data_IF_997496510828
#
_entry.id   IF_997496510828
#
_cell.length_a   1.000
_cell.length_b   1.000
_cell.length_c   1.000
_cell.angle_alpha   90.00
_cell.angle_beta   90.00
_cell.angle_gamma   90.00
#
_symmetry.space_group_name_H-M   'P 1'
#
loop_
_entity.id
_entity.type
_entity.pdbx_description
1 polymer ?
#
# COMPACT_ATOMS: atom_id res chain seq x y z
N UNK A 1 -70.17 -2.88 -3.98
CA UNK A 1 -69.14 -3.51 -4.95
C UNK A 1 -68.51 -2.43 -5.73
N UNK A 2 -67.51 -3.05 -6.14
CA UNK A 2 -66.57 -1.78 -5.69
C UNK A 2 -65.22 -1.61 -7.20
N UNK A 3 -64.54 -0.49 -6.96
CA UNK A 3 -63.50 -0.26 -7.89
C UNK A 3 -63.22 0.66 -6.99
N UNK A 4 -61.44 0.81 -6.13
CA UNK A 4 -60.83 1.17 -5.49
C UNK A 4 -59.53 1.12 -6.15
N UNK A 5 -58.57 1.89 -6.07
CA UNK A 5 -56.96 1.99 -6.49
C UNK A 5 -56.38 2.72 -7.83
N UNK A 6 -55.45 3.72 -7.53
CA UNK A 6 -55.30 3.82 -6.69
C UNK A 6 -54.15 4.89 -6.56
N UNK A 7 -53.90 5.82 -5.98
CA UNK A 7 -52.64 6.71 -5.37
C UNK A 7 -51.27 5.89 -4.70
N UNK A 8 -50.44 6.05 -5.60
CA UNK A 8 -49.02 5.79 -4.82
C UNK A 8 -47.91 6.91 -4.83
N UNK A 9 -47.91 7.51 -3.77
CA UNK A 9 -46.63 8.69 -3.30
C UNK A 9 -46.03 7.51 -2.93
N UNK A 10 -45.08 7.28 -3.74
CA UNK A 10 -43.59 6.62 -3.44
C UNK A 10 -43.07 7.59 -2.40
N UNK A 11 -42.59 6.96 -1.43
CA UNK A 11 -41.46 8.04 -0.18
C UNK A 11 -40.30 7.62 -1.00
N UNK A 12 -39.44 8.95 -0.26
CA UNK A 12 -38.02 9.24 -0.69
C UNK A 12 -37.28 8.04 0.22
N UNK A 13 -36.80 7.22 -0.85
CA UNK A 13 -35.64 6.26 -0.05
C UNK A 13 -34.54 6.91 -0.05
N UNK A 14 -33.79 6.84 1.21
CA UNK A 14 -32.90 7.58 1.73
C UNK A 14 -31.40 7.31 0.66
N UNK A 15 -30.68 8.33 -0.31
CA UNK A 15 -29.74 8.03 -0.97
C UNK A 15 -28.52 7.39 -0.44
N UNK A 16 -28.44 5.97 -1.09
CA UNK A 16 -27.43 5.20 -0.98
C UNK A 16 -25.78 6.11 -0.97
N UNK A 17 -25.07 6.44 -0.32
CA UNK A 17 -23.90 6.87 -0.22
C UNK A 17 -22.97 6.69 -1.96
N UNK A 18 -23.48 7.95 -2.38
CA UNK A 18 -22.99 8.96 -3.49
C UNK A 18 -21.05 8.72 -2.73
N UNK A 19 -20.34 8.31 -3.80
CA UNK A 19 -18.84 8.69 -3.68
C UNK A 19 -18.43 10.12 -3.89
N UNK A 20 -16.82 10.27 -2.02
CA UNK A 20 -17.39 11.63 -1.80
C UNK A 20 -16.83 12.72 -2.87
N UNK A 21 -17.94 13.71 -3.46
CA UNK A 21 -17.41 14.32 -4.95
C UNK A 21 -16.60 15.92 -4.27
N UNK A 22 -16.06 15.60 -3.30
CA UNK A 22 -15.18 17.03 -2.81
C UNK A 22 -13.99 16.83 -1.91
N UNK A 23 -13.01 15.75 -2.03
CA UNK A 23 -11.71 15.65 -1.57
C UNK A 23 -11.25 17.05 -2.17
N UNK A 24 -10.72 17.51 -1.15
CA UNK A 24 -9.55 18.80 -1.79
C UNK A 24 -8.73 18.36 -2.62
N UNK A 25 -8.54 19.19 -4.16
CA UNK A 25 -7.70 19.27 -4.87
C UNK A 25 -6.52 19.96 -4.62
N UNK A 26 -6.00 19.57 -3.33
CA UNK A 26 -4.80 20.17 -3.34
C UNK A 26 -3.84 19.47 -3.28
N UNK A 27 -3.53 18.23 -3.90
CA UNK A 27 -2.67 17.42 -3.91
C UNK A 27 -2.66 16.11 -3.08
N UNK A 28 -2.88 16.09 -1.76
CA UNK A 28 -2.59 15.51 -0.65
C UNK A 28 -3.15 13.77 -0.86
N UNK A 29 -4.20 13.89 -2.16
CA UNK A 29 -4.28 12.02 -2.49
C UNK A 29 -3.00 11.95 -3.82
N UNK A 30 -2.55 12.39 -4.35
CA UNK A 30 -1.43 12.29 -5.49
C UNK A 30 -0.99 10.93 -5.31
N UNK A 31 -0.87 10.53 -4.24
CA UNK A 31 0.17 9.17 -3.81
C UNK A 31 -1.04 8.05 -3.64
N UNK A 32 -2.21 8.21 -3.56
CA UNK A 32 -3.19 7.04 -3.40
C UNK A 32 -3.17 5.81 -4.08
N UNK A 33 -2.76 6.35 -5.58
CA UNK A 33 -2.68 5.42 -6.50
C UNK A 33 -1.42 4.31 -6.38
N UNK A 34 -0.52 4.66 -5.07
CA UNK A 34 0.07 3.71 -4.89
C UNK A 34 0.04 2.52 -3.82
N UNK A 35 -0.86 3.20 -2.95
CA UNK A 35 -1.74 2.08 -2.12
C UNK A 35 -1.33 0.54 -2.09
N UNK A 36 -1.04 -0.43 -1.42
CA UNK A 36 -1.60 -1.65 -1.78
C UNK A 36 0.30 -2.66 -1.93
N UNK A 37 0.07 -3.77 -2.44
CA UNK A 37 1.71 -4.41 -2.91
C UNK A 37 1.55 -4.34 -4.41
N UNK A 38 3.24 -4.25 -4.49
CA UNK A 38 3.62 -4.25 -6.07
C UNK A 38 4.77 -5.57 -5.79
N UNK A 39 5.30 -5.78 -7.03
CA UNK A 39 6.52 -6.35 -7.65
C UNK A 39 6.85 -5.05 -8.74
N UNK A 40 8.37 -5.25 -8.10
CA UNK A 40 9.29 -3.89 -8.84
C UNK A 40 10.25 -4.49 -9.88
N UNK A 41 10.37 -4.03 -10.69
CA UNK A 41 11.52 -4.38 -11.58
C UNK A 41 12.41 -2.99 -11.90
N UNK A 42 13.98 -3.18 -11.28
CA UNK A 42 14.81 -2.74 -11.01
C UNK A 42 15.63 -2.43 -12.46
N UNK A 43 16.01 -1.38 -12.75
CA UNK A 43 17.12 -1.15 -13.58
C UNK A 43 18.42 0.05 -12.93
N UNK A 44 19.42 0.06 -12.33
CA UNK A 44 20.37 0.56 -11.84
C UNK A 44 21.76 0.69 -12.45
N UNK A 45 22.41 1.92 -12.69
CA UNK A 45 23.67 2.25 -13.49
C UNK A 45 24.54 1.17 -12.01
N UNK A 46 25.18 0.75 -12.09
CA UNK A 46 26.76 0.55 -11.42
C UNK A 46 27.45 1.54 -10.66
N UNK A 47 27.95 2.08 -11.75
CA UNK A 47 28.33 3.66 -11.48
C UNK A 47 27.65 4.71 -11.76
N UNK A 48 27.92 5.72 -11.23
CA UNK A 48 27.08 7.32 -11.43
C UNK A 48 28.11 8.12 -11.44
N UNK A 49 27.41 9.20 -12.21
CA UNK A 49 28.91 10.22 -12.77
C UNK A 49 29.79 9.49 -13.09
N UNK A 50 30.08 8.73 -14.09
CA UNK A 50 31.67 8.46 -14.49
C UNK A 50 31.23 8.11 -16.01
N UNK A 51 30.60 8.27 -16.60
CA UNK A 51 30.07 7.64 -17.78
C UNK A 51 29.42 6.05 -17.99
N UNK A 52 29.33 5.72 -16.95
CA UNK A 52 28.90 4.54 -17.06
C UNK A 52 27.71 4.00 -17.79
N UNK A 53 27.40 2.89 -18.80
CA UNK A 53 26.34 2.35 -19.28
C UNK A 53 26.02 1.34 -18.67
N UNK A 54 26.47 0.74 -17.72
CA UNK A 54 26.18 -0.86 -17.13
C UNK A 54 25.03 -1.01 -16.62
N UNK A 55 24.22 -1.14 -16.77
CA UNK A 55 22.86 -1.74 -15.79
C UNK A 55 22.71 -3.03 -15.62
N UNK A 56 22.52 -2.66 -14.29
CA UNK A 56 22.13 -4.18 -13.10
C UNK A 56 20.60 -4.15 -13.05
N UNK A 57 19.94 -5.41 -13.46
CA UNK A 57 18.34 -5.66 -13.24
C UNK A 57 18.28 -6.64 -12.39
N UNK A 58 17.56 -6.43 -11.73
CA UNK A 58 17.11 -7.02 -10.04
C UNK A 58 15.51 -6.98 -10.15
N UNK A 59 14.98 -7.93 -9.60
CA UNK A 59 13.65 -7.95 -8.61
C UNK A 59 13.56 -7.07 -7.39
N UNK A 60 12.43 -6.74 -6.78
CA UNK A 60 11.88 -6.35 -5.42
C UNK A 60 10.07 -6.37 -5.26
N UNK A 61 10.14 -6.44 -3.77
CA UNK A 61 8.43 -6.15 -3.76
C UNK A 61 8.14 -4.69 -3.27
N UNK A 62 7.28 -3.95 -3.19
CA UNK A 62 7.12 -2.82 -2.03
C UNK A 62 5.54 -2.94 -1.79
N UNK A 63 5.23 -2.62 -0.09
CA UNK A 63 3.97 -2.48 0.33
C UNK A 63 3.89 -1.44 1.04
N UNK A 64 2.64 -0.56 0.69
CA UNK A 64 2.19 1.03 0.67
C UNK A 64 1.07 0.94 1.43
N UNK A 65 1.36 1.66 2.79
CA UNK A 65 -0.22 2.25 3.04
C UNK A 65 0.01 3.80 3.87
N UNK A 66 -1.41 3.80 3.85
CA UNK A 66 -1.50 5.88 4.30
C UNK A 66 -1.26 5.88 6.03
N UNK A 67 -0.96 7.13 6.32
CA UNK A 67 -0.88 7.31 7.67
C UNK A 67 -1.18 8.89 8.01
N UNK A 68 -0.55 9.42 8.74
CA UNK A 68 -1.09 10.46 9.21
C UNK A 68 -2.66 10.97 8.90
N UNK A 69 -3.41 9.96 8.73
CA UNK A 69 -5.11 10.78 8.50
C UNK A 69 -4.78 10.92 6.81
N UNK A 70 -4.38 10.55 6.17
CA UNK A 70 -4.11 10.90 4.81
C UNK A 70 -3.20 11.81 4.41
N UNK A 71 -2.63 12.24 5.56
CA UNK A 71 -1.48 13.50 4.81
C UNK A 71 -0.41 12.55 4.72
N UNK A 72 0.13 11.37 4.69
CA UNK A 72 1.30 10.75 4.29
C UNK A 72 0.87 9.04 3.70
N UNK A 73 2.17 8.56 3.42
CA UNK A 73 2.20 7.09 2.89
C UNK A 73 3.82 6.35 3.82
N UNK A 74 3.68 5.37 3.48
CA UNK A 74 5.11 4.54 4.01
C UNK A 74 5.13 3.24 3.34
N UNK A 75 6.11 3.03 3.02
CA UNK A 75 5.79 1.73 2.41
C UNK A 75 7.61 0.90 2.72
N UNK A 76 7.11 -0.37 2.96
CA UNK A 76 8.25 -1.59 3.25
C UNK A 76 8.91 -1.76 1.69
N UNK A 77 10.11 -1.82 1.53
CA UNK A 77 10.79 -2.36 0.09
C UNK A 77 12.12 -3.74 0.27
N UNK A 78 11.42 -4.64 -0.49
CA UNK A 78 12.84 -5.37 -0.40
C UNK A 78 13.24 -5.54 -1.89
N UNK A 79 14.88 -4.85 -1.77
CA UNK A 79 15.39 -4.61 -3.06
C UNK A 79 16.40 -6.08 -3.07
N UNK A 80 15.93 -6.92 -4.62
CA UNK A 80 16.65 -8.11 -4.09
C UNK A 80 17.87 -7.91 -5.28
N UNK A 81 18.94 -7.11 -4.78
CA UNK A 81 19.98 -6.55 -5.59
C UNK A 81 21.40 -7.89 -6.01
N UNK A 82 21.69 -8.06 -7.06
CA UNK A 82 22.52 -9.64 -7.20
C UNK A 82 23.49 -9.97 -6.07
N UNK A 83 23.41 -10.74 -4.97
CA UNK A 83 24.45 -10.95 -3.94
C UNK A 83 23.41 -11.24 -2.90
N UNK A 84 23.01 -9.72 -2.26
CA UNK A 84 22.39 -9.94 -0.93
C UNK A 84 21.07 -8.83 -1.16
N UNK A 85 19.95 -9.31 -0.72
CA UNK A 85 18.85 -8.30 -0.60
C UNK A 85 18.35 -7.88 0.49
N UNK A 86 18.34 -6.30 0.95
CA UNK A 86 18.48 -5.25 1.68
C UNK A 86 16.54 -5.16 1.87
N UNK A 87 16.60 -4.71 2.89
CA UNK A 87 15.21 -4.03 2.96
C UNK A 87 15.32 -2.56 3.26
N UNK A 88 14.36 -1.53 2.68
CA UNK A 88 14.75 -0.30 2.64
C UNK A 88 13.40 0.51 3.47
N UNK A 89 12.86 1.53 3.50
CA UNK A 89 11.74 2.04 3.86
C UNK A 89 11.32 3.66 2.86
N UNK A 90 10.73 3.74 2.45
CA UNK A 90 9.89 5.17 2.08
C UNK A 90 8.78 5.96 3.03
N UNK A 91 9.16 7.09 4.15
CA UNK A 91 8.12 8.15 4.29
C UNK A 91 7.92 8.99 3.53
N UNK A 92 6.56 9.22 3.06
CA UNK A 92 6.10 10.09 2.39
C UNK A 92 5.14 11.31 3.13
N UNK A 93 5.29 12.89 3.56
CA UNK A 93 3.69 13.43 4.16
C UNK A 93 4.31 14.76 3.28
N UNK A 94 2.79 15.21 3.06
CA UNK A 94 2.11 15.99 2.48
C UNK A 94 2.26 17.45 3.58
N UNK A 95 2.45 18.52 3.27
CA UNK A 95 2.40 19.68 3.84
C UNK A 95 0.94 21.11 3.23
N UNK A 96 -0.29 20.75 3.99
CA UNK A 96 -0.68 21.32 3.01
C UNK A 96 -1.14 23.08 3.02
N UNK A 97 0.02 23.50 3.64
CA UNK A 97 0.19 24.84 3.49
C UNK A 97 1.23 25.54 2.37
N UNK A 98 2.11 24.20 1.98
CA UNK A 98 2.94 24.53 0.83
C UNK A 98 2.46 24.01 -0.39
N UNK A 99 1.67 22.86 -0.11
CA UNK A 99 0.77 21.79 -1.14
C UNK A 99 1.95 21.03 -1.47
N UNK A 100 3.32 20.51 -0.71
CA UNK A 100 3.76 19.90 -1.24
C UNK A 100 4.13 18.40 -0.72
N UNK A 101 4.76 17.49 -1.22
CA UNK A 101 5.25 16.38 -0.79
C UNK A 101 6.61 15.96 -0.53
N UNK A 102 7.20 15.90 0.72
CA UNK A 102 8.29 15.95 1.18
C UNK A 102 8.53 14.01 1.32
N UNK A 103 9.36 13.57 1.01
CA UNK A 103 9.89 12.00 0.39
C UNK A 103 11.33 11.62 1.70
N UNK A 104 11.46 11.18 2.59
CA UNK A 104 12.72 10.36 2.89
C UNK A 104 12.74 9.12 2.67
N UNK A 105 13.77 8.70 2.19
CA UNK A 105 14.84 7.33 2.06
C UNK A 105 14.96 6.79 3.47
N UNK A 106 15.28 5.43 3.67
CA UNK A 106 15.76 4.69 4.97
C UNK A 106 15.77 3.58 4.15
N UNK A 107 17.11 3.04 4.32
CA UNK A 107 18.56 2.12 4.19
C UNK A 107 18.27 1.42 5.15
N UNK A 108 17.39 -0.05 5.60
CA UNK A 108 17.88 -0.80 6.43
C UNK A 108 19.18 -1.38 6.48
N UNK A 109 20.48 -1.17 6.19
CA UNK A 109 21.59 -0.89 6.04
C UNK A 109 22.51 0.01 6.83
N UNK A 110 21.82 0.94 6.71
CA UNK A 110 22.48 2.01 7.58
C UNK A 110 21.27 3.02 8.39
N UNK A 111 20.53 1.72 9.20
CA UNK A 111 19.24 2.36 9.88
C UNK A 111 19.50 3.86 10.61
N UNK A 112 20.76 4.38 10.72
CA UNK A 112 21.07 5.68 11.78
C UNK A 112 20.78 6.69 11.08
N UNK A 113 20.90 7.04 9.41
CA UNK A 113 20.54 7.87 8.85
C UNK A 113 19.39 8.47 8.51
N UNK A 114 18.60 9.03 8.52
CA UNK A 114 17.48 9.64 6.80
C UNK A 114 18.25 10.43 6.27
N UNK A 115 17.95 10.42 4.86
CA UNK A 115 18.61 11.51 3.97
C UNK A 115 17.75 12.80 3.93
N UNK A 116 18.21 13.83 3.22
CA UNK A 116 17.64 14.98 2.78
C UNK A 116 16.61 14.66 2.35
N UNK A 117 15.49 14.78 2.87
CA UNK A 117 13.86 14.75 1.72
C UNK A 117 13.96 15.37 0.45
N UNK A 118 13.34 14.59 -0.30
CA UNK A 118 13.13 15.14 -1.88
C UNK A 118 11.99 16.04 -1.47
N UNK A 119 11.38 16.58 -2.21
CA UNK A 119 10.43 18.09 -2.40
C UNK A 119 10.18 18.25 -3.23
N UNK A 120 8.75 17.94 -3.79
CA UNK A 120 7.78 18.65 -4.88
C UNK A 120 6.38 18.50 -4.80
N UNK A 121 5.58 17.69 -6.35
CA UNK A 121 4.19 18.11 -6.75
C UNK A 121 4.07 17.29 -7.85
N UNK A 122 3.03 16.65 -8.08
CA UNK A 122 2.63 16.66 -8.87
C UNK A 122 1.83 17.52 -10.22
N UNK A 123 2.13 17.27 -11.48
CA UNK A 123 1.88 18.32 -12.30
C UNK A 123 1.52 17.69 -13.86
N UNK A 124 0.15 17.34 -14.14
CA UNK A 124 -0.41 16.72 -15.09
C UNK A 124 0.09 15.01 -14.85
N UNK A 125 -0.42 14.71 -13.78
CA UNK A 125 -0.04 13.21 -13.34
C UNK A 125 1.61 12.89 -13.68
N UNK A 126 2.65 13.91 -13.58
CA UNK A 126 3.80 13.60 -13.26
C UNK A 126 4.25 14.03 -11.88
N UNK A 127 4.97 13.00 -10.97
CA UNK A 127 5.43 13.54 -9.77
C UNK A 127 6.79 14.21 -10.14
N UNK A 128 7.91 15.18 -10.10
CA UNK A 128 8.75 16.11 -9.74
C UNK A 128 8.93 16.22 -8.50
N UNK A 129 10.05 15.95 -7.81
CA UNK A 129 10.64 15.55 -6.42
C UNK A 129 12.44 16.08 -6.52
N UNK A 130 12.63 17.21 -5.61
CA UNK A 130 13.98 17.62 -5.83
C UNK A 130 14.37 18.10 -4.67
N UNK A 131 16.39 17.41 -4.39
CA UNK A 131 16.68 18.20 -3.59
C UNK A 131 18.33 17.97 -4.04
N UNK A 132 19.02 19.07 -3.06
CA UNK A 132 20.53 19.05 -3.40
C UNK A 132 21.13 18.20 -1.63
N UNK A 133 22.07 17.43 -2.85
CA UNK A 133 23.20 16.27 -1.64
C UNK A 133 24.44 16.35 -2.55
N UNK A 134 24.84 15.41 -1.46
CA UNK A 134 26.36 15.19 -1.77
C UNK A 134 26.99 13.79 -2.26
N UNK A 135 27.34 13.49 -3.35
CA UNK A 135 27.80 12.36 -3.99
C UNK A 135 29.17 12.39 -3.75
N UNK A 136 30.18 11.14 -3.28
CA UNK A 136 31.68 10.93 -3.43
C UNK A 136 32.30 12.51 -3.27
N UNK A 137 31.57 13.38 -2.32
CA UNK A 137 31.95 14.82 -2.00
C UNK A 137 31.88 15.75 -3.09
N UNK A 138 31.13 15.29 -3.59
CA UNK A 138 30.51 16.44 -4.88
C UNK A 138 29.08 16.80 -4.48
N UNK A 139 29.08 18.14 -4.44
CA UNK A 139 27.96 19.24 -4.52
C UNK A 139 26.75 18.42 -6.14
N UNK A 140 25.91 17.90 -5.72
CA UNK A 140 25.03 17.46 -6.97
C UNK A 140 23.25 17.65 -6.68
N UNK A 141 22.72 17.84 -7.46
CA UNK A 141 20.83 17.79 -7.50
C UNK A 141 20.42 16.06 -7.41
N UNK A 142 19.38 15.66 -7.02
CA UNK A 142 18.78 14.65 -7.44
C UNK A 142 17.22 15.14 -7.65
N UNK A 143 17.26 14.17 -8.35
CA UNK A 143 15.35 14.52 -8.96
C UNK A 143 14.88 13.10 -8.83
N UNK A 144 13.62 12.84 -8.23
CA UNK A 144 13.13 12.36 -8.57
C UNK A 144 11.52 12.37 -9.58
N UNK A 145 11.57 11.09 -10.67
CA UNK A 145 10.27 11.14 -11.34
C UNK A 145 9.24 10.48 -11.10
N UNK A 146 8.05 10.45 -10.95
CA UNK A 146 6.84 9.74 -11.10
C UNK A 146 6.25 10.07 -12.47
N UNK A 147 5.95 8.92 -13.09
CA UNK A 147 5.35 8.77 -13.94
C UNK A 147 4.41 7.55 -14.87
N UNK A 148 3.81 7.52 -15.93
CA UNK A 148 3.18 5.97 -16.40
C UNK A 148 2.25 5.60 -15.38
N UNK A 149 1.61 6.34 -14.83
CA UNK A 149 0.60 6.07 -13.69
C UNK A 149 -0.59 5.62 -13.97
N UNK A 150 -1.13 4.10 -13.76
CA UNK A 150 -2.08 3.66 -14.14
C UNK A 150 -3.10 2.33 -12.75
N UNK A 151 -3.64 2.44 -12.68
CA UNK A 151 -4.36 1.06 -12.09
C UNK A 151 -3.64 0.42 -11.44
N UNK A 152 -2.67 -0.40 -12.16
CA UNK A 152 -2.00 -1.57 -12.26
C UNK A 152 -0.50 -0.86 -12.48
N UNK A 153 -0.13 -0.04 -13.08
CA UNK A 153 1.87 0.33 -13.20
C UNK A 153 1.72 1.62 -12.86
N UNK A 154 3.17 2.09 -12.36
CA UNK A 154 3.79 3.02 -12.07
C UNK A 154 5.17 3.13 -12.87
N UNK A 155 5.49 4.63 -12.76
CA UNK A 155 7.58 4.08 -13.14
C UNK A 155 7.64 5.72 -12.18
N UNK A 156 9.04 4.53 -11.38
CA UNK A 156 9.65 6.05 -10.80
C UNK A 156 11.22 5.93 -11.80
N UNK A 157 12.13 7.32 -10.95
CA UNK A 157 12.96 7.30 -11.91
C UNK A 157 14.15 8.42 -11.13
N UNK A 158 15.51 8.13 -10.57
CA UNK A 158 15.99 9.13 -10.26
C UNK A 158 17.20 9.27 -11.41
N UNK A 159 17.66 10.26 -10.89
CA UNK A 159 18.80 11.22 -11.81
C UNK A 159 19.48 12.01 -10.82
N UNK A 160 20.56 12.23 -11.47
CA UNK A 160 21.62 12.90 -10.94
C UNK A 160 21.90 14.46 -11.39
N UNK A 161 22.37 15.08 -11.27
CA UNK A 161 23.08 16.58 -12.18
C UNK A 161 24.11 17.27 -11.27
N UNK A 162 25.31 17.07 -11.74
CA UNK A 162 26.69 17.67 -11.28
C UNK A 162 26.86 19.21 -11.75
N UNK A 163 25.91 19.30 -12.26
CA UNK A 163 26.01 20.91 -13.07
C UNK A 163 24.82 21.94 -12.59
N UNK A 164 23.91 21.93 -11.81
CA UNK A 164 22.87 22.49 -11.17
C UNK A 164 21.71 22.33 -11.76
N UNK A 165 21.29 20.97 -12.34
CA UNK A 165 19.79 20.75 -13.36
C UNK A 165 20.14 20.87 -14.49
N UNK A 166 21.30 21.43 -15.12
CA UNK A 166 21.32 21.70 -16.73
C UNK A 166 21.66 20.18 -17.37
N UNK A 167 22.28 19.45 -17.03
CA UNK A 167 22.26 17.82 -17.56
C UNK A 167 22.11 16.78 -16.90
N UNK A 168 21.08 16.03 -16.68
CA UNK A 168 20.94 14.61 -15.96
C UNK A 168 21.11 13.12 -16.12
N UNK A 169 21.56 12.82 -15.27
CA UNK A 169 22.47 11.06 -15.79
C UNK A 169 20.95 10.35 -14.63
N UNK A 170 20.07 9.57 -15.73
CA UNK A 170 19.21 8.48 -14.97
C UNK A 170 19.49 7.45 -14.72
N UNK A 171 20.31 7.33 -13.28
CA UNK A 171 21.11 6.32 -12.79
C UNK A 171 20.04 5.19 -12.27
N UNK A 172 18.66 5.34 -11.55
CA UNK A 172 17.67 4.32 -11.40
C UNK A 172 16.89 4.33 -12.15
N UNK A 173 15.81 3.32 -12.52
CA UNK A 173 14.76 3.14 -12.98
C UNK A 173 14.02 2.32 -12.43
N UNK A 174 12.57 2.52 -11.76
CA UNK A 174 12.11 0.72 -10.73
C UNK A 174 10.48 0.97 -11.82
N UNK A 175 10.51 0.15 -12.76
CA UNK A 175 8.59 -0.39 -13.20
C UNK A 175 7.86 -0.99 -11.81
N UNK A 176 6.77 -0.48 -11.08
CA UNK A 176 6.07 -1.22 -10.64
C UNK A 176 4.68 -1.98 -11.47
N UNK A 177 5.00 -2.93 -10.61
CA UNK A 177 3.16 -3.87 -11.19
C UNK A 177 2.47 -3.85 -10.48
N UNK A 178 1.38 -3.85 -10.25
CA UNK A 178 -0.01 -4.17 -8.90
C UNK A 178 0.45 -5.70 -8.53
N UNK A 179 0.32 -5.93 -7.16
CA UNK A 179 0.05 -7.79 -7.03
C UNK A 179 -1.94 -7.83 -7.35
N UNK A 180 -2.61 -8.70 -7.82
CA UNK A 180 -3.52 -8.80 -7.96
C UNK A 180 -3.96 -8.98 -6.22
N UNK A 181 -5.18 -9.05 -6.54
CA UNK A 181 -5.88 -9.59 -5.22
C UNK A 181 -5.25 -11.12 -4.76
N UNK A 182 -4.83 -11.26 -3.73
CA UNK A 182 -3.66 -12.89 -3.48
C UNK A 182 -5.26 -13.65 -3.36
N UNK A 183 -5.36 -14.56 -4.01
CA UNK A 183 -6.07 -15.62 -3.89
C UNK A 183 -5.38 -16.30 -2.47
N UNK A 184 -6.39 -16.32 -1.60
CA UNK A 184 -5.77 -17.53 -0.69
C UNK A 184 -6.02 -18.64 -1.38
N UNK A 185 -5.41 -19.30 -1.82
CA UNK A 185 -5.58 -20.61 -2.11
C UNK A 185 -5.44 -21.74 -1.33
N UNK A 186 -6.95 -21.90 -0.88
CA UNK A 186 -7.58 -23.12 0.26
C UNK A 186 -7.32 -22.45 1.43
N UNK A 187 -7.92 -22.70 2.61
CA UNK A 187 -8.99 -24.03 2.74
C UNK A 187 -10.45 -23.54 3.50
N UNK A 188 -11.83 -23.60 2.64
CA UNK A 188 -13.08 -24.80 3.25
C UNK A 188 -13.48 -24.34 2.67
N UNK A 189 -14.12 -25.62 2.14
CA UNK A 189 -14.97 -26.18 1.72
C UNK A 189 -16.01 -26.10 2.71
N UNK A 190 -16.88 -25.08 2.31
CA UNK A 190 -18.49 -25.00 3.15
C UNK A 190 -19.12 -25.89 2.15
N UNK A 191 -19.49 -27.49 3.05
CA UNK A 191 -20.81 -28.66 2.32
C UNK A 191 -21.47 -27.93 2.68
N UNK A 192 -22.01 -28.06 1.31
CA UNK A 192 -23.77 -27.33 1.13
C UNK A 192 -24.36 -28.65 1.80
N UNK A 193 -25.28 -27.89 3.04
CA UNK A 193 -25.94 -28.31 3.66
C UNK A 193 -27.30 -28.41 2.72
N UNK A 194 -27.66 -29.48 2.11
CA UNK A 194 -29.08 -29.56 1.21
C UNK A 194 -30.28 -29.81 2.36
N UNK A 195 -30.72 -28.94 1.93
CA UNK A 195 -32.54 -28.99 2.43
C UNK A 195 -32.77 -30.37 2.61
N UNK A 196 -33.40 -30.62 3.61
CA UNK A 196 -34.71 -31.43 4.48
C UNK A 196 -35.81 -30.99 4.78
N UNK A 197 -36.79 -30.92 4.05
CA UNK A 197 -37.92 -30.54 4.01
C UNK A 197 -38.98 -31.69 4.99
N UNK A 198 -39.43 -31.06 6.18
CA UNK A 198 -40.19 -32.51 7.03
C UNK A 198 -41.75 -32.72 6.09
N UNK A 199 -41.83 -33.83 6.12
CA UNK A 199 -43.35 -34.15 6.05
C UNK A 199 -42.74 -35.64 6.99
N UNK A 200 -43.87 -36.07 7.53
CA UNK A 200 -44.58 -36.50 8.26
C UNK A 200 -44.95 -36.97 9.45
N UNK A 201 -46.33 -37.30 9.44
CA UNK A 201 -46.89 -37.98 10.85
C UNK A 201 -46.82 -36.93 12.12
N UNK A 202 -47.73 -36.45 12.81
CA UNK A 202 -48.33 -37.03 14.42
C UNK A 202 -48.38 -37.72 14.53
N UNK A 203 -47.97 -38.33 15.93
CA UNK A 203 -48.75 -39.16 16.55
C UNK A 203 -48.57 -38.68 18.26
N UNK A 204 -49.26 -38.12 18.89
CA UNK A 204 -49.25 -38.61 20.05
C UNK A 204 -48.34 -38.73 21.37
N UNK A 205 -47.84 -38.39 22.52
CA UNK A 205 -47.81 -38.35 23.81
C UNK A 205 -46.33 -38.14 24.39
N UNK A 206 -46.34 -37.66 25.67
CA UNK A 206 -45.59 -38.00 26.83
C UNK A 206 -44.51 -37.06 27.21
N UNK A 207 -44.76 -36.09 28.25
CA UNK A 207 -44.29 -35.68 29.37
C UNK A 207 -42.88 -35.85 29.56
N UNK A 208 -41.78 -35.33 29.32
CA UNK A 208 -40.28 -35.24 30.80
C UNK A 208 -39.34 -35.64 30.00
N UNK A 209 -38.09 -34.65 29.53
CA UNK A 209 -36.91 -34.87 30.57
C UNK A 209 -36.12 -33.27 30.33
N UNK A 210 -35.49 -32.32 30.75
CA UNK A 210 -34.37 -31.55 31.26
C UNK A 210 -33.79 -32.23 31.91
N UNK A 211 -32.67 -32.42 31.50
CA UNK A 211 -31.31 -31.80 31.47
C UNK A 211 -29.78 -32.58 30.81
N UNK A 212 -28.65 -31.16 31.35
CA UNK A 212 -27.24 -31.74 30.89
C UNK A 212 -26.54 -31.85 29.93
N UNK A 213 -25.73 -30.89 29.15
CA UNK A 213 -24.53 -31.35 29.25
C UNK A 213 -23.78 -29.84 28.66
N UNK A 214 -22.93 -29.67 29.89
CA UNK A 214 -21.96 -28.71 29.64
C UNK A 214 -20.81 -29.48 29.63
N UNK A 215 -19.98 -29.49 29.05
CA UNK A 215 -18.17 -29.94 29.31
C UNK A 215 -17.41 -30.50 28.02
N UNK A 216 -16.63 -29.24 27.49
CA UNK A 216 -15.34 -29.84 27.34
C UNK A 216 -14.50 -28.85 25.99
N UNK A 217 -13.62 -27.87 26.56
CA UNK A 217 -12.61 -27.51 26.17
C UNK A 217 -11.24 -28.04 26.32
N UNK A 218 -10.26 -28.55 25.47
CA UNK A 218 -8.88 -29.02 25.43
C UNK A 218 -8.52 -27.74 25.08
N UNK A 219 -7.78 -26.31 25.52
CA UNK A 219 -6.82 -26.81 26.58
C UNK A 219 -5.26 -26.27 25.84
N UNK A 220 -5.56 -24.41 25.63
CA UNK A 220 -4.18 -24.41 24.65
C UNK A 220 -3.21 -23.28 25.40
N UNK A 221 -2.00 -23.69 26.60
CA UNK A 221 -1.34 -23.25 27.32
C UNK A 221 -0.90 -22.09 26.66
N UNK A 222 -1.18 -20.77 27.32
CA UNK A 222 0.28 -19.88 27.11
C UNK A 222 1.08 -19.50 27.58
N UNK A 223 2.38 -19.37 27.07
CA UNK A 223 3.91 -19.42 27.50
C UNK A 223 3.87 -18.23 27.73
N UNK A 224 4.53 -17.93 28.75
CA UNK A 224 4.82 -16.60 29.71
C UNK A 224 6.25 -16.67 29.99
N UNK A 225 7.16 -15.98 29.43
CA UNK A 225 8.43 -15.61 29.53
C UNK A 225 9.16 -13.99 29.63
N UNK A 226 9.27 -13.66 31.00
CA UNK A 226 10.15 -12.55 31.79
C UNK A 226 11.43 -12.71 30.87
N UNK A 227 12.29 -11.29 31.17
CA UNK A 227 11.98 -10.28 31.61
C UNK A 227 13.24 -9.25 31.38
N UNK A 228 12.86 -7.90 31.39
CA UNK A 228 14.48 -6.92 31.75
C UNK A 228 15.81 -7.34 31.53
N UNK A 229 15.91 -6.07 30.40
CA UNK A 229 17.45 -5.96 31.00
C UNK A 229 17.46 -4.61 30.79
N UNK A 230 17.93 -3.40 31.55
CA UNK A 230 18.02 -1.89 31.61
C UNK A 230 19.42 -2.14 32.38
N UNK A 231 20.42 -0.80 31.38
CA UNK A 231 21.49 -0.27 31.69
C UNK A 231 22.08 0.26 30.50
#
# INVERSE_FOLDING_TARGET
MPTQSTTNRSEDAPAENAPAENAPVDGRADFDFFFGRWNVSHRRLQKRLQGDTNREVFGGTCDVRPILGGLGNVDDNVIELPGDAYRAATLRTFDPATRQWSIWWIDGRNPATIDVPMRGTFEAGVGTFLCDDVFDGRHIQVRFLWSRITEKSARWEQAFSPDGGKTWETNWIMDFARQGPTRLAGIFQAEAWTSMTWSALGASGGSAALNQAVSSLPGMKASKAAKNCSR
#
